data_IF_227266436892
#
_entry.id   IF_227266436892
#
_cell.length_a   1.000
_cell.length_b   1.000
_cell.length_c   1.000
_cell.angle_alpha   90.00
_cell.angle_beta   90.00
_cell.angle_gamma   90.00
#
_symmetry.space_group_name_H-M   'P 1'
#
loop_
_entity.id
_entity.type
_entity.pdbx_description
1 polymer ?
#
# COMPACT_ATOMS: atom_id res chain seq x y z
N UNK A 1 65.16 -11.43 -6.32
CA UNK A 1 64.72 -10.16 -6.68
C UNK A 1 63.56 -10.68 -7.21
N UNK A 2 62.31 -10.97 -6.61
CA UNK A 2 60.66 -11.79 -7.19
C UNK A 2 60.11 -11.18 -7.59
N UNK A 3 59.58 -10.50 -8.64
CA UNK A 3 58.70 -9.76 -8.89
C UNK A 3 57.11 -10.58 -8.75
N UNK A 4 56.23 -10.20 -8.29
CA UNK A 4 54.78 -11.06 -7.70
C UNK A 4 54.01 -9.99 -8.85
N UNK A 5 53.88 -11.19 -10.02
CA UNK A 5 52.75 -10.17 -10.94
C UNK A 5 51.21 -10.83 -9.83
N UNK A 6 50.81 -10.03 -9.83
CA UNK A 6 49.06 -9.64 -9.95
C UNK A 6 48.33 -9.61 -10.98
N UNK A 7 47.41 -10.33 -11.36
CA UNK A 7 46.19 -10.47 -12.02
C UNK A 7 45.11 -9.86 -11.67
N UNK A 8 44.42 -8.98 -11.50
CA UNK A 8 43.71 -8.56 -11.47
C UNK A 8 42.31 -8.51 -12.18
N UNK A 9 40.99 -9.64 -11.88
CA UNK A 9 40.04 -10.20 -13.02
C UNK A 9 39.04 -9.24 -12.58
N UNK A 10 38.67 -8.41 -12.98
CA UNK A 10 37.57 -7.76 -13.22
C UNK A 10 35.99 -8.26 -14.53
N UNK A 11 35.53 -9.36 -13.30
CA UNK A 11 34.06 -9.81 -14.12
C UNK A 11 32.93 -8.99 -13.65
N UNK A 12 32.99 -8.37 -14.72
CA UNK A 12 31.81 -7.37 -15.00
C UNK A 12 30.52 -8.01 -14.67
N UNK A 13 29.72 -8.42 -13.59
CA UNK A 13 28.42 -9.28 -13.92
C UNK A 13 27.55 -8.62 -14.24
N UNK A 14 26.84 -8.76 -15.79
CA UNK A 14 25.74 -7.77 -16.21
C UNK A 14 24.45 -8.31 -15.83
N UNK A 15 23.60 -8.45 -14.62
CA UNK A 15 22.54 -8.97 -14.50
C UNK A 15 21.61 -8.36 -15.51
N UNK A 16 20.96 -8.79 -16.37
CA UNK A 16 20.08 -8.39 -16.65
C UNK A 16 18.97 -8.57 -16.43
N UNK A 17 18.13 -7.84 -15.39
CA UNK A 17 16.71 -7.74 -14.92
C UNK A 17 15.90 -7.43 -16.15
N UNK A 18 15.42 -8.96 -16.78
CA UNK A 18 14.03 -9.04 -17.83
C UNK A 18 12.73 -8.69 -17.10
N UNK A 19 12.26 -7.35 -16.65
CA UNK A 19 11.15 -7.31 -15.89
C UNK A 19 9.62 -7.93 -17.14
N UNK A 20 9.20 -9.24 -16.60
CA UNK A 20 7.89 -9.59 -17.46
C UNK A 20 7.17 -8.51 -17.24
N UNK A 21 6.98 -8.00 -18.69
CA UNK A 21 5.72 -6.88 -19.13
C UNK A 21 4.43 -7.20 -18.23
N UNK A 22 3.62 -6.63 -17.27
CA UNK A 22 2.54 -7.03 -16.54
C UNK A 22 1.45 -6.74 -17.64
N UNK A 23 0.55 -8.11 -17.54
CA UNK A 23 -0.35 -8.47 -18.44
C UNK A 23 -1.40 -7.91 -18.12
N UNK A 24 -2.93 -8.14 -18.69
CA UNK A 24 -4.44 -7.64 -18.30
C UNK A 24 -4.70 -8.92 -17.23
N UNK A 25 -4.84 -8.82 -16.34
CA UNK A 25 -5.36 -9.63 -15.14
C UNK A 25 -4.57 -10.22 -14.17
N UNK A 26 -3.11 -9.46 -14.00
CA UNK A 26 -2.55 -9.78 -13.35
C UNK A 26 -2.52 -9.07 -11.79
N UNK A 27 -1.89 -9.98 -10.65
CA UNK A 27 -2.14 -9.46 -9.54
C UNK A 27 -1.00 -8.64 -9.03
N UNK A 28 -1.14 -7.79 -9.63
CA UNK A 28 0.40 -6.36 -8.59
C UNK A 28 0.40 -6.20 -7.37
N UNK A 29 -0.18 -6.16 -6.64
CA UNK A 29 -0.47 -6.56 -4.91
C UNK A 29 -1.91 -6.89 -4.66
N UNK A 30 -1.59 -7.96 -3.49
CA UNK A 30 -3.05 -8.74 -2.53
C UNK A 30 -2.23 -8.57 -1.31
N UNK A 31 -3.24 -8.10 -0.59
CA UNK A 31 -2.87 -8.22 1.29
C UNK A 31 -4.08 -9.01 1.63
N UNK A 32 -3.82 -10.32 1.94
CA UNK A 32 -5.26 -10.99 3.17
C UNK A 32 -4.38 -10.47 4.43
N UNK A 33 -3.21 -9.57 5.15
CA UNK A 33 -3.26 -9.09 6.71
C UNK A 33 -2.51 -10.27 7.10
N UNK A 34 -2.54 -11.97 6.64
CA UNK A 34 -2.38 -13.18 7.53
C UNK A 34 -0.63 -13.38 7.43
N UNK A 35 -0.24 -13.08 8.73
CA UNK A 35 1.17 -12.86 8.99
C UNK A 35 2.20 -11.71 9.49
N UNK A 36 3.02 -11.95 9.33
CA UNK A 36 4.34 -10.68 10.03
C UNK A 36 4.31 -10.00 9.25
N UNK A 37 4.88 -10.76 7.45
CA UNK A 37 5.59 -10.02 6.49
C UNK A 37 4.45 -8.60 6.20
N UNK A 38 3.41 -9.04 6.20
CA UNK A 38 2.25 -7.55 5.94
C UNK A 38 2.65 -6.16 6.29
N UNK A 39 2.99 -6.28 7.98
CA UNK A 39 4.03 -5.25 7.95
C UNK A 39 5.21 -4.24 7.34
N UNK A 40 5.87 -5.21 6.67
CA UNK A 40 6.75 -4.40 5.76
C UNK A 40 6.26 -3.99 4.70
N UNK A 41 4.97 -4.39 3.67
CA UNK A 41 4.75 -3.90 2.83
C UNK A 41 3.98 -2.34 2.91
N UNK A 42 2.93 -2.08 3.91
CA UNK A 42 2.47 -1.21 4.33
C UNK A 42 3.15 -0.33 4.97
N UNK A 43 3.09 1.37 4.44
CA UNK A 43 3.72 2.03 5.58
C UNK A 43 3.74 2.27 6.79
N UNK A 44 2.97 1.30 7.36
CA UNK A 44 2.56 1.36 8.76
C UNK A 44 3.88 1.52 9.99
N UNK A 45 4.19 2.58 10.28
CA UNK A 45 4.19 2.68 11.43
C UNK A 45 3.40 2.07 12.58
N UNK A 46 3.48 0.96 12.91
CA UNK A 46 2.85 0.31 13.90
C UNK A 46 2.42 1.32 15.21
N UNK A 47 1.26 2.00 15.09
CA UNK A 47 1.10 3.09 16.73
C UNK A 47 0.12 2.16 17.08
N UNK A 48 -0.54 2.76 18.37
CA UNK A 48 -1.36 2.37 18.90
C UNK A 48 -3.38 2.38 17.72
N UNK A 49 -2.50 3.10 16.89
CA UNK A 49 -3.77 3.52 15.80
C UNK A 49 -3.87 2.63 14.85
N UNK A 50 -2.61 1.73 14.67
CA UNK A 50 -2.90 1.15 13.15
C UNK A 50 -1.95 -0.38 13.52
N UNK A 51 -3.01 -1.11 13.67
CA UNK A 51 -2.65 -2.61 14.18
C UNK A 51 -3.19 -4.05 13.39
N UNK A 52 -2.61 -5.23 12.71
CA UNK A 52 -2.95 -5.98 12.44
C UNK A 52 -4.16 -6.74 13.91
N UNK A 53 -5.34 -6.93 13.96
CA UNK A 53 -6.31 -7.69 14.52
C UNK A 53 -6.51 -8.92 13.87
N UNK A 54 -6.95 -9.82 15.08
CA UNK A 54 -7.85 -11.76 14.44
C UNK A 54 -9.60 -10.96 14.80
N UNK A 55 -9.93 -10.99 13.15
CA UNK A 55 -11.42 -10.95 13.19
C UNK A 55 -11.98 -11.86 13.86
N UNK A 56 -13.59 -11.79 13.99
CA UNK A 56 -14.63 -12.82 14.15
C UNK A 56 -14.50 -14.08 13.18
N UNK A 57 -14.25 -13.54 12.20
CA UNK A 57 -13.96 -15.37 11.20
C UNK A 57 -12.47 -16.02 12.03
N UNK A 58 -11.33 -15.25 11.96
CA UNK A 58 -10.51 -15.89 12.70
C UNK A 58 -9.08 -15.56 11.83
N UNK A 59 -9.24 -15.15 10.53
CA UNK A 59 -8.21 -13.99 9.78
C UNK A 59 -7.84 -12.92 10.36
N UNK A 60 -6.85 -12.20 9.44
CA UNK A 60 -6.54 -11.41 10.16
C UNK A 60 -6.73 -10.01 9.18
N UNK A 61 -6.36 -8.92 9.67
CA UNK A 61 -7.52 -7.65 9.20
C UNK A 61 -6.55 -6.31 10.10
N UNK A 62 -6.45 -5.19 8.83
CA UNK A 62 -5.65 -4.16 9.37
C UNK A 62 -6.71 -3.22 9.96
N UNK A 63 -6.56 -3.19 11.22
CA UNK A 63 -7.39 -2.20 12.14
C UNK A 63 -6.73 -0.85 11.96
N UNK A 64 -7.58 0.45 11.22
CA UNK A 64 -7.40 1.37 11.37
C UNK A 64 -8.31 2.63 12.45
N UNK A 65 -7.46 3.10 13.88
CA UNK A 65 -8.75 3.77 14.85
C UNK A 65 -8.60 5.10 14.60
N UNK A 66 -9.49 5.81 14.89
CA UNK A 66 -9.10 7.59 15.20
C UNK A 66 -9.71 7.94 16.58
N UNK A 67 -8.91 7.62 17.32
CA UNK A 67 -10.05 8.03 18.62
C UNK A 67 -10.37 9.67 19.52
N UNK A 68 -10.03 10.58 18.19
CA UNK A 68 -10.53 11.57 18.83
C UNK A 68 -11.04 12.54 17.87
N UNK A 69 -11.95 13.28 18.02
CA UNK A 69 -12.34 14.31 16.82
C UNK A 69 -11.62 15.47 16.36
N UNK A 70 -11.50 15.37 15.34
CA UNK A 70 -10.37 16.26 15.20
C UNK A 70 -9.28 16.27 14.51
N UNK A 71 -8.54 15.09 14.96
CA UNK A 71 -7.67 14.66 15.45
C UNK A 71 -6.75 14.57 13.42
N UNK A 72 -5.50 14.35 13.10
CA UNK A 72 -4.93 14.38 12.05
C UNK A 72 -5.47 13.19 11.64
N UNK A 73 -5.54 12.70 10.28
CA UNK A 73 -6.10 11.75 9.52
C UNK A 73 -5.00 10.56 10.15
N UNK A 74 -5.55 9.06 9.86
CA UNK A 74 -4.59 7.71 9.90
C UNK A 74 -4.90 7.14 8.74
N UNK A 75 -3.27 6.88 8.11
CA UNK A 75 -3.67 6.43 6.74
C UNK A 75 -2.55 4.96 7.25
N UNK A 76 -2.53 4.45 5.87
CA UNK A 76 -1.22 2.99 5.47
C UNK A 76 -1.35 2.89 3.95
N UNK A 77 -0.23 3.26 3.68
CA UNK A 77 0.21 2.96 2.38
C UNK A 77 0.68 1.77 1.75
N UNK A 78 0.44 0.99 0.64
CA UNK A 78 1.45 0.81 -0.09
C UNK A 78 1.93 0.48 -1.25
N UNK A 79 3.09 0.73 -1.36
CA UNK A 79 3.66 1.19 -2.86
C UNK A 79 3.65 0.40 -3.87
N UNK A 80 3.24 1.30 -5.36
CA UNK A 80 3.15 -0.05 -6.08
C UNK A 80 4.29 0.74 -7.14
N UNK A 81 4.57 -0.32 -7.84
CA UNK A 81 5.73 0.08 -9.42
C UNK A 81 5.19 1.04 -10.47
N UNK A 82 4.89 2.24 -10.10
CA UNK A 82 4.55 3.09 -10.87
C UNK A 82 4.97 3.46 -12.31
N UNK A 83 5.86 3.27 -12.68
CA UNK A 83 6.57 3.00 -13.52
C UNK A 83 5.86 1.88 -14.64
N UNK A 84 5.77 0.55 -14.01
CA UNK A 84 5.59 -0.10 -14.62
C UNK A 84 4.34 0.17 -14.57
N UNK A 85 3.26 0.73 -14.28
CA UNK A 85 2.30 0.80 -14.84
C UNK A 85 1.57 1.79 -14.99
N UNK A 86 2.51 2.82 -15.53
CA UNK A 86 2.19 3.56 -16.58
C UNK A 86 1.47 3.61 -17.94
N UNK A 87 0.30 4.23 -18.10
CA UNK A 87 -0.23 3.94 -19.09
C UNK A 87 -1.85 3.00 -19.23
N UNK A 88 -1.70 1.84 -17.76
CA UNK A 88 -2.47 1.25 -17.38
C UNK A 88 -3.61 1.78 -16.68
N UNK A 89 -4.81 0.73 -17.08
CA UNK A 89 -5.56 0.66 -16.39
C UNK A 89 -5.66 -0.42 -15.14
N UNK A 90 -5.91 -0.01 -13.93
CA UNK A 90 -5.97 -0.79 -12.59
C UNK A 90 -7.11 -0.77 -12.04
N UNK A 91 -7.63 -1.64 -11.65
CA UNK A 91 -8.41 -2.24 -10.98
C UNK A 91 -8.31 -2.22 -9.02
N UNK A 92 -8.73 -1.41 -8.29
CA UNK A 92 -8.41 -1.69 -6.52
C UNK A 92 -9.97 -2.00 -6.46
N UNK A 93 -9.71 -3.07 -5.20
CA UNK A 93 -10.45 -3.87 -4.60
C UNK A 93 -9.99 -3.95 -3.10
N UNK A 94 -11.24 -3.14 -2.37
CA UNK A 94 -10.87 -3.45 -0.75
C UNK A 94 -12.03 -4.57 0.11
N UNK A 95 -12.20 -5.15 0.70
CA UNK A 95 -13.33 -5.10 2.06
C UNK A 95 -13.08 -4.56 3.02
N UNK A 96 -13.95 -3.66 3.35
CA UNK A 96 -14.06 -2.77 4.06
C UNK A 96 -14.63 -2.73 5.46
N UNK A 97 -14.85 -2.72 6.60
CA UNK A 97 -15.98 -2.77 8.12
C UNK A 97 -15.38 -1.86 8.16
N UNK A 98 -16.66 -0.56 8.81
CA UNK A 98 -16.20 0.18 9.69
C UNK A 98 -17.38 0.11 10.76
N UNK A 99 -16.93 0.33 11.71
CA UNK A 99 -17.91 0.93 12.90
C UNK A 99 -18.36 2.34 13.64
N UNK A 100 -18.91 2.99 13.46
CA UNK A 100 -19.59 4.22 14.26
C UNK A 100 -18.52 5.23 13.74
N UNK A 101 -18.37 5.41 12.50
CA UNK A 101 -18.25 6.89 11.29
C UNK A 101 -19.19 7.42 11.52
N UNK A 102 -18.37 8.65 12.27
CA UNK A 102 -19.44 10.16 11.94
C UNK A 102 -19.63 10.92 10.79
N UNK A 103 -20.49 11.22 10.84
CA UNK A 103 -20.69 12.29 9.16
C UNK A 103 -19.71 13.20 9.37
N UNK A 104 -18.80 13.30 8.00
CA UNK A 104 -17.62 13.85 7.60
C UNK A 104 -18.25 15.42 7.48
N UNK A 105 -17.37 16.73 8.10
CA UNK A 105 -18.03 17.87 7.35
C UNK A 105 -17.68 18.12 6.47
N UNK A 106 -17.16 17.49 5.41
CA UNK A 106 -16.57 17.55 4.18
C UNK A 106 -16.48 16.11 3.20
N UNK A 107 -17.44 16.50 2.00
CA UNK A 107 -17.46 15.24 1.10
C UNK A 107 -16.09 14.79 0.48
N UNK A 108 -15.08 15.51 1.19
CA UNK A 108 -13.74 15.16 0.83
C UNK A 108 -13.50 14.26 1.80
N UNK A 109 -13.63 14.46 3.09
CA UNK A 109 -13.68 13.53 4.53
C UNK A 109 -14.27 11.94 4.70
N UNK A 110 -13.81 11.76 5.43
CA UNK A 110 -13.98 10.24 5.75
C UNK A 110 -12.56 8.76 5.70
N UNK A 111 -13.93 8.06 5.32
CA UNK A 111 -13.35 6.46 4.87
C UNK A 111 -12.98 6.60 3.44
N UNK A 112 -11.70 6.18 3.00
CA UNK A 112 -10.89 6.20 1.80
C UNK A 112 -10.58 5.22 1.34
N UNK A 113 -10.65 4.64 0.33
CA UNK A 113 -9.77 3.37 -0.32
C UNK A 113 -9.22 4.49 -1.78
N UNK A 114 -8.19 4.95 -1.61
CA UNK A 114 -7.66 5.61 -2.71
C UNK A 114 -6.70 5.24 -3.57
N UNK A 115 -6.40 5.43 -4.47
CA UNK A 115 -4.91 5.49 -5.58
C UNK A 115 -4.61 6.85 -5.15
N UNK A 116 -3.23 7.03 -4.59
CA UNK A 116 -2.54 8.43 -4.71
C UNK A 116 -1.76 8.68 -5.74
N UNK A 117 -1.71 9.32 -6.31
CA UNK A 117 -0.18 9.46 -8.12
C UNK A 117 -0.13 10.92 -7.89
N UNK A 118 1.46 11.16 -8.11
CA UNK A 118 2.41 12.21 -8.17
C UNK A 118 2.21 11.95 -9.46
N UNK A 119 2.42 13.73 -10.27
CA UNK A 119 2.97 13.68 -11.53
C UNK A 119 3.24 15.38 -11.70
N UNK A 120 3.47 15.73 -13.08
CA UNK A 120 3.90 17.23 -13.04
C UNK A 120 2.84 18.03 -12.73
N UNK A 121 1.64 17.57 -12.69
CA UNK A 121 0.37 18.67 -12.51
C UNK A 121 -0.22 18.66 -10.89
N UNK A 122 0.69 17.74 -9.69
CA UNK A 122 0.64 17.91 -8.94
C UNK A 122 -0.20 16.27 -8.27
N UNK A 123 -0.68 16.04 -7.00
CA UNK A 123 -1.32 15.13 -6.51
C UNK A 123 -2.54 15.09 -7.17
N UNK A 124 -2.68 13.67 -7.19
CA UNK A 124 -4.36 12.96 -7.67
C UNK A 124 -4.62 12.26 -6.43
N UNK A 125 -6.10 11.69 -6.20
CA UNK A 125 -6.55 11.12 -5.43
C UNK A 125 -7.67 10.61 -6.05
N UNK A 126 -7.80 9.55 -7.11
CA UNK A 126 -8.93 9.19 -7.34
C UNK A 126 -9.32 8.02 -6.63
N UNK A 127 -10.75 8.20 -5.69
CA UNK A 127 -11.14 7.91 -4.93
C UNK A 127 -12.96 7.28 -5.29
N UNK A 128 -13.46 6.08 -4.64
CA UNK A 128 -15.15 6.61 -3.83
C UNK A 128 -15.06 6.52 -2.74
N UNK A 129 -16.25 7.41 -2.44
CA UNK A 129 -16.61 7.82 -1.58
C UNK A 129 -17.96 6.63 -0.84
N UNK A 130 -17.45 6.27 0.52
CA UNK A 130 -17.43 5.25 1.02
C UNK A 130 -18.58 5.42 2.08
N UNK A 131 -19.63 4.66 2.27
CA UNK A 131 -20.95 5.17 3.56
C UNK A 131 -20.18 5.67 5.21
N UNK A 132 -21.32 6.75 5.50
CA UNK A 132 -21.24 6.75 6.82
C UNK A 132 -21.69 5.76 7.60
N UNK A 133 -21.28 5.55 8.81
CA UNK A 133 -21.94 4.64 10.05
C UNK A 133 -21.03 3.65 10.03
N UNK A 134 -21.85 2.55 10.62
CA UNK A 134 -21.58 1.32 10.98
C UNK A 134 -21.85 0.58 9.56
N UNK A 135 -21.26 0.09 8.54
CA UNK A 135 -20.92 -1.17 7.68
C UNK A 135 -20.23 -2.51 7.59
N UNK A 136 -20.49 -3.38 6.90
CA UNK A 136 -19.41 -4.28 6.75
C UNK A 136 -19.14 -4.66 5.40
#
# INVERSE_FOLDING_TARGET
MKVNSFTLLFGFLVTLLVTEAIEKGDIISQHNFDGSAEKTYWSASLGPLVQLVTTDRGNQALRIERNQPNSASTWVTVSLPAFTLSGSQIRIRALVKAVNISIPPNSWNGIKVMLHTQGPSGDNYPQQNLPQGTFD
#
